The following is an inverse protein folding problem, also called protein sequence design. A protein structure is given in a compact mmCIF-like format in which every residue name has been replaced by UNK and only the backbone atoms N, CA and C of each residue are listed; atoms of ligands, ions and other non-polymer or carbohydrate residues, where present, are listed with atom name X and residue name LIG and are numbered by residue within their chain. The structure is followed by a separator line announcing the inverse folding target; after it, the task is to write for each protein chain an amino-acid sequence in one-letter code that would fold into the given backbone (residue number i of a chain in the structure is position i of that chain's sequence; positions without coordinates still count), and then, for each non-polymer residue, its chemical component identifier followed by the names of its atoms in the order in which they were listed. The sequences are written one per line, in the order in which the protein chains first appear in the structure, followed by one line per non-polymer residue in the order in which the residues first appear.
data_IF_513732217455
#
_entry.id   IF_513732217455
#
_cell.length_a   1.000
_cell.length_b   1.000
_cell.length_c   1.000
_cell.angle_alpha   90.00
_cell.angle_beta   90.00
_cell.angle_gamma   90.00
#
_symmetry.space_group_name_H-M   'P 1'
#
loop_
_entity.id
_entity.type
_entity.pdbx_description
1 polymer ?
#
# COMPACT_ATOMS: atom_id res chain seq x y z
N UNK A 1 25.31 -14.70 -8.71
CA UNK A 1 26.05 -14.51 -7.62
C UNK A 1 25.07 -13.58 -6.92
N UNK A 2 25.45 -13.80 -5.40
CA UNK A 2 24.51 -12.99 -4.80
C UNK A 2 25.23 -11.44 -4.38
N UNK A 3 25.01 -10.62 -4.45
CA UNK A 3 25.15 -9.50 -3.66
C UNK A 3 24.28 -9.01 -2.45
N UNK A 4 25.20 -8.38 -1.45
CA UNK A 4 24.78 -7.97 -0.64
C UNK A 4 25.01 -6.52 -0.26
N UNK A 5 23.89 -5.56 0.36
CA UNK A 5 23.78 -4.03 0.49
C UNK A 5 23.67 -3.87 1.92
N UNK A 6 24.60 -2.88 2.63
CA UNK A 6 24.19 -2.73 3.91
C UNK A 6 22.94 -1.26 4.45
N UNK A 7 21.81 -1.49 4.67
CA UNK A 7 21.06 -0.50 5.18
C UNK A 7 20.77 -0.63 6.06
N UNK A 8 21.29 0.64 6.94
CA UNK A 8 21.74 0.26 8.12
C UNK A 8 20.12 1.30 8.50
N UNK A 9 19.02 0.80 9.60
CA UNK A 9 18.11 1.89 10.06
C UNK A 9 16.88 1.44 9.37
N UNK A 10 16.92 0.27 8.35
CA UNK A 10 15.62 0.13 7.81
C UNK A 10 15.86 -1.32 7.74
N UNK A 11 13.98 -1.33 8.14
CA UNK A 11 13.37 -2.49 8.60
C UNK A 11 12.01 -2.30 8.17
N UNK A 12 11.76 -4.17 7.06
CA UNK A 12 10.11 -3.70 6.30
C UNK A 12 9.98 -5.36 6.29
N UNK A 13 8.17 -5.40 6.60
CA UNK A 13 7.65 -6.54 6.38
C UNK A 13 7.10 -6.53 5.13
N UNK A 14 6.77 -5.80 4.62
CA UNK A 14 5.99 -5.90 3.65
C UNK A 14 6.95 -4.90 2.05
N UNK A 15 7.28 -5.41 1.39
CA UNK A 15 7.70 -4.55 0.20
C UNK A 15 6.48 -3.95 -1.19
N UNK A 16 6.59 -2.81 -1.35
CA UNK A 16 5.81 -2.57 -2.00
C UNK A 16 5.47 -2.55 -3.34
N UNK A 17 7.28 -2.36 -3.92
CA UNK A 17 7.54 -2.33 -5.15
C UNK A 17 8.90 -2.57 -5.45
N UNK A 18 10.01 -3.40 -6.47
CA UNK A 18 10.79 -3.00 -7.02
C UNK A 18 11.24 -2.79 -8.15
N UNK A 19 12.58 -2.18 -9.31
CA UNK A 19 12.10 -2.48 -10.35
C UNK A 19 13.78 -1.64 -10.55
N UNK A 20 14.39 -2.00 -11.67
CA UNK A 20 15.86 -1.43 -12.30
C UNK A 20 15.52 -0.37 -13.00
N UNK A 21 16.60 0.60 -12.49
CA UNK A 21 16.65 1.78 -13.74
C UNK A 21 18.32 1.88 -14.25
N UNK A 22 18.35 2.95 -15.03
CA UNK A 22 19.61 3.11 -15.91
C UNK A 22 20.44 1.83 -16.29
N UNK A 23 19.84 0.62 -17.12
CA UNK A 23 20.17 -0.08 -17.86
C UNK A 23 20.67 -1.14 -16.92
N UNK A 24 20.05 -1.10 -15.47
CA UNK A 24 20.25 -2.33 -14.74
C UNK A 24 20.89 -2.12 -13.51
N UNK A 25 22.06 -0.86 -13.52
CA UNK A 25 22.69 -0.48 -13.11
C UNK A 25 22.46 -0.38 -11.37
N UNK A 26 21.25 0.33 -11.53
CA UNK A 26 20.86 0.52 -10.09
C UNK A 26 19.04 0.26 -9.67
N UNK A 27 19.08 -0.32 -8.52
CA UNK A 27 17.81 -1.04 -8.60
C UNK A 27 17.29 -0.01 -7.23
N UNK A 28 15.98 0.11 -7.75
CA UNK A 28 14.86 1.09 -6.92
C UNK A 28 14.12 0.20 -6.30
N UNK A 29 13.80 0.25 -4.60
CA UNK A 29 12.70 -0.32 -3.93
C UNK A 29 12.14 0.53 -3.14
N UNK A 30 10.62 0.60 -3.10
CA UNK A 30 9.89 1.31 -2.24
C UNK A 30 9.21 -0.14 -1.36
N UNK A 31 9.40 0.74 -0.12
CA UNK A 31 8.71 -0.54 1.22
C UNK A 31 8.40 0.48 2.55
N UNK A 32 7.65 0.55 3.15
CA UNK A 32 7.14 1.11 4.54
C UNK A 32 8.77 0.30 5.65
N UNK A 33 9.24 1.65 6.13
CA UNK A 33 10.59 1.26 6.53
C UNK A 33 9.73 1.45 8.13
N UNK A 34 9.74 0.23 9.17
CA UNK A 34 9.08 -0.02 10.66
C UNK A 34 10.40 0.91 11.51
N UNK A 35 10.24 1.74 11.88
CA UNK A 35 10.96 2.82 13.11
C UNK A 35 11.28 1.83 14.05
N UNK A 36 10.50 1.31 14.84
CA UNK A 36 10.34 1.04 15.95
C UNK A 36 9.79 -0.47 15.85
N UNK A 37 11.02 -1.28 15.37
CA UNK A 37 10.28 -3.35 15.30
C UNK A 37 10.32 -3.69 16.51
N UNK A 38 11.22 -3.63 17.41
CA UNK A 38 10.96 -4.03 18.76
C UNK A 38 9.54 -3.97 19.34
N UNK A 39 8.87 -3.16 18.83
CA UNK A 39 7.26 -3.08 19.03
C UNK A 39 6.42 -3.83 18.43
N UNK A 40 6.77 -4.29 16.99
CA UNK A 40 6.22 -5.20 16.46
C UNK A 40 5.06 -5.80 16.50
N UNK A 41 6.05 -6.98 17.90
CA UNK A 41 5.28 -8.03 18.13
C UNK A 41 4.20 -7.38 20.31
N UNK A 42 4.66 -7.09 20.83
CA UNK A 42 4.56 -6.32 22.12
C UNK A 42 3.45 -5.38 22.63
N UNK A 43 4.23 -4.13 21.60
CA UNK A 43 3.30 -3.24 21.39
C UNK A 43 3.80 -2.31 20.34
N UNK A 44 2.48 -3.01 19.49
CA UNK A 44 1.61 -2.78 18.01
C UNK A 44 1.76 -1.14 18.15
N UNK A 45 0.92 -0.45 19.11
CA UNK A 45 0.26 0.82 18.95
C UNK A 45 1.37 1.98 18.78
N UNK A 46 3.12 1.73 18.96
CA UNK A 46 3.62 2.44 19.41
C UNK A 46 4.61 1.75 17.64
N UNK A 47 4.35 0.93 17.19
CA UNK A 47 4.74 0.84 15.63
C UNK A 47 4.25 1.90 14.81
N UNK A 48 5.29 3.10 14.06
CA UNK A 48 5.28 3.62 12.80
C UNK A 48 6.08 3.34 11.88
N UNK A 49 5.63 2.88 10.56
CA UNK A 49 6.06 2.68 9.60
C UNK A 49 5.69 3.93 8.39
N UNK A 50 7.19 3.86 8.27
CA UNK A 50 7.32 5.66 6.86
C UNK A 50 7.38 4.77 5.81
N UNK A 51 6.74 5.43 4.41
CA UNK A 51 7.04 4.48 3.25
C UNK A 51 8.38 5.32 2.67
N UNK A 52 9.31 4.75 2.55
CA UNK A 52 10.47 4.99 1.87
C UNK A 52 10.78 4.89 0.19
N UNK A 53 11.37 5.52 -0.41
CA UNK A 53 12.10 4.88 -2.17
C UNK A 53 13.57 4.94 -1.86
N UNK A 54 14.09 3.64 -1.68
CA UNK A 54 15.53 3.41 -1.83
C UNK A 54 16.13 3.33 -3.37
N UNK A 55 17.32 3.82 -3.24
CA UNK A 55 18.25 3.48 -4.60
C UNK A 55 19.09 2.56 -4.69
N UNK A 56 19.91 1.78 -4.87
CA UNK A 56 21.09 0.97 -5.03
C UNK A 56 21.18 0.83 -6.13
N UNK A 57 22.50 1.73 -5.98
CA UNK A 57 23.73 1.41 -6.88
C UNK A 57 24.74 -0.06 -6.74
N UNK A 58 24.45 -0.86 -7.89
CA UNK A 58 25.10 -2.28 -7.72
C UNK A 58 26.69 -2.13 -8.32
N UNK A 59 26.93 -0.86 -8.81
CA UNK A 59 28.35 -0.83 -8.86
C UNK A 59 29.35 -0.40 -7.98
N UNK A 60 29.12 0.58 -7.57
CA UNK A 60 29.23 1.37 -6.25
C UNK A 60 28.92 0.83 -4.63
N UNK A 61 27.94 0.26 -4.79
CA UNK A 61 27.08 -0.17 -3.33
C UNK A 61 26.82 0.88 -2.61
N UNK A 62 26.57 2.09 -3.04
CA UNK A 62 25.69 3.34 -2.38
C UNK A 62 24.58 3.06 -2.05
N UNK A 63 23.56 3.03 -1.11
CA UNK A 63 21.85 2.99 -0.84
C UNK A 63 21.78 5.01 -0.48
N UNK A 64 21.21 5.12 -1.51
CA UNK A 64 20.53 6.55 -0.96
C UNK A 64 18.90 6.19 -0.35
N UNK A 65 18.51 6.79 0.62
CA UNK A 65 17.14 7.04 1.32
C UNK A 65 16.08 7.72 0.89
N UNK A 66 15.11 8.05 0.90
CA UNK A 66 14.22 9.14 0.94
C UNK A 66 12.68 9.04 1.23
N UNK A 67 12.59 9.26 2.23
CA UNK A 67 10.97 9.28 3.03
C UNK A 67 9.74 9.77 1.82
N UNK A 68 9.17 9.18 1.43
CA UNK A 68 8.01 8.98 0.80
C UNK A 68 6.82 9.71 1.32
N UNK A 69 6.34 9.52 2.33
CA UNK A 69 5.44 10.09 3.20
C UNK A 69 5.99 10.13 4.91
N UNK A 70 5.76 10.98 5.88
CA UNK A 70 6.04 10.81 7.23
C UNK A 70 4.43 10.25 7.71
N UNK A 71 3.79 10.11 6.99
CA UNK A 71 2.38 9.49 8.15
C UNK A 71 2.55 8.10 8.30
N UNK A 72 2.00 7.39 9.46
CA UNK A 72 2.44 5.92 9.66
C UNK A 72 1.27 4.92 8.44
N UNK A 73 1.78 4.72 8.03
CA UNK A 73 2.09 4.12 6.31
C UNK A 73 2.00 2.74 6.26
N UNK A 74 1.20 1.37 6.14
CA UNK A 74 1.67 0.25 5.26
C UNK A 74 0.51 -0.81 5.07
N UNK A 75 0.72 -1.82 4.71
CA UNK A 75 -0.75 -2.48 3.77
C UNK A 75 -0.75 -2.23 2.84
N UNK A 76 0.32 -1.11 1.84
CA UNK A 76 0.41 -0.57 0.88
C UNK A 76 0.61 -1.46 -0.53
N UNK A 77 -0.14 -1.18 -1.46
CA UNK A 77 -0.40 -1.85 -2.70
C UNK A 77 -0.62 -1.11 -4.51
N UNK A 78 0.00 -1.64 -5.06
CA UNK A 78 0.17 -0.94 -6.72
C UNK A 78 -0.87 -1.43 -7.48
N UNK A 79 -1.20 -1.00 -8.74
CA UNK A 79 -1.46 -1.72 -9.67
C UNK A 79 -0.89 -3.22 -10.31
N UNK A 80 -1.69 -4.26 -10.18
CA UNK A 80 -0.29 -5.33 -10.54
C UNK A 80 0.04 -5.30 -11.94
N UNK A 81 -0.49 -5.00 -12.34
CA UNK A 81 0.48 -4.79 -13.57
C UNK A 81 2.15 -4.01 -14.13
N UNK A 82 2.53 -2.95 -12.87
CA UNK A 82 3.61 -2.60 -12.63
C UNK A 82 4.21 -3.24 -11.31
N UNK A 83 3.97 -4.82 -11.03
CA UNK A 83 4.90 -5.20 -10.24
C UNK A 83 5.69 -5.59 -10.68
N UNK A 84 7.32 -5.28 -10.30
CA UNK A 84 8.61 -5.25 -11.01
C UNK A 84 8.76 -4.29 -11.99
N UNK A 85 8.21 -3.09 -12.28
CA UNK A 85 8.48 -2.30 -12.67
C UNK A 85 8.32 -0.78 -12.32
N UNK A 86 8.88 0.29 -13.00
CA UNK A 86 8.37 1.57 -12.50
C UNK A 86 7.41 1.85 -12.61
N UNK A 87 6.85 2.25 -11.29
CA UNK A 87 5.51 3.10 -10.64
C UNK A 87 5.58 3.97 -10.50
N UNK A 88 4.37 4.61 -10.52
CA UNK A 88 4.08 6.08 -10.25
C UNK A 88 3.16 5.88 -8.83
N UNK A 89 2.37 5.41 -8.69
CA UNK A 89 0.84 5.57 -7.79
C UNK A 89 1.22 3.96 -6.85
N UNK A 90 1.39 4.55 -5.56
CA UNK A 90 1.26 4.01 -4.38
C UNK A 90 -0.07 3.94 -3.68
N UNK A 91 -0.56 3.10 -3.16
CA UNK A 91 -2.19 3.38 -2.12
C UNK A 91 -1.85 2.33 -0.97
N UNK A 92 -1.23 3.51 0.40
CA UNK A 92 -1.13 2.99 1.11
C UNK A 92 -2.50 3.05 2.71
N UNK A 93 -2.38 1.96 3.27
CA UNK A 93 -3.12 2.44 4.07
C UNK A 93 -2.85 3.05 5.42
N UNK A 94 -3.65 3.74 6.44
CA UNK A 94 -3.12 4.51 7.61
C UNK A 94 -3.46 4.06 8.76
N UNK A 95 -2.33 3.85 8.93
CA UNK A 95 -2.14 2.85 10.48
C UNK A 95 -2.28 3.55 11.99
N UNK A 96 -3.26 4.88 11.55
CA UNK A 96 -3.09 5.59 12.89
C UNK A 96 -4.42 5.60 13.88
N UNK A 97 -4.93 5.26 14.68
CA UNK A 97 -3.70 4.63 15.60
C UNK A 97 -3.38 2.98 14.80
N UNK A 98 -2.15 2.44 14.96
CA UNK A 98 -2.14 0.66 14.71
C UNK A 98 -2.43 -0.06 16.43
N UNK A 99 -3.17 -0.81 15.83
CA UNK A 99 -3.13 -2.11 14.84
C UNK A 99 -4.26 -1.60 13.30
N UNK A 100 -4.95 -0.53 13.92
CA UNK A 100 -6.43 -0.28 13.28
C UNK A 100 -6.39 0.74 12.33
N UNK A 101 -6.68 0.55 11.36
CA UNK A 101 -6.15 1.37 9.96
C UNK A 101 -7.69 2.28 9.71
N UNK A 102 -7.34 3.32 9.53
CA UNK A 102 -8.38 4.55 9.63
C UNK A 102 -8.57 5.19 8.78
N UNK A 103 -8.35 4.30 7.82
CA UNK A 103 -8.02 5.29 5.96
C UNK A 103 -7.13 4.79 4.95
N UNK A 104 -6.93 5.47 4.15
CA UNK A 104 -6.11 4.63 3.11
C UNK A 104 -5.46 6.29 1.84
N UNK A 105 -4.15 6.50 2.06
CA UNK A 105 -4.09 7.00 0.97
C UNK A 105 -3.15 7.08 -0.38
N UNK A 106 -3.37 7.52 -0.95
CA UNK A 106 -2.53 8.10 -2.67
C UNK A 106 -1.43 8.24 -2.58
N UNK A 107 -0.09 7.98 -3.04
CA UNK A 107 1.34 8.42 -3.09
C UNK A 107 1.82 8.41 -4.24
N UNK A 108 2.15 9.78 -4.69
CA UNK A 108 3.10 10.11 -5.92
C UNK A 108 4.51 9.64 -5.84
N UNK A 109 5.02 8.62 -5.99
CA UNK A 109 6.51 8.58 -5.55
C UNK A 109 7.41 9.04 -6.88
N UNK A 110 6.98 9.52 -7.78
CA UNK A 110 7.91 10.15 -9.02
C UNK A 110 7.94 11.38 -7.97
N UNK A 111 7.52 12.33 -7.20
CA UNK A 111 7.59 12.93 -6.51
C UNK A 111 8.66 13.20 -5.69
N UNK A 112 8.93 12.17 -5.10
CA UNK A 112 10.01 12.37 -3.73
C UNK A 112 10.76 13.12 -3.87
N UNK A 113 11.87 13.43 -4.94
CA UNK A 113 12.92 14.33 -4.88
C UNK A 113 12.71 15.78 -4.96
N UNK A 114 10.79 16.19 -5.42
CA UNK A 114 10.68 17.45 -5.00
C UNK A 114 10.53 17.99 -3.29
N UNK A 115 9.18 16.87 -2.87
CA UNK A 115 9.08 17.51 -1.99
C UNK A 115 8.86 16.77 -0.28
N UNK A 116 9.21 15.54 -0.47
CA UNK A 116 9.29 14.83 0.91
C UNK A 116 8.28 14.61 1.69
N UNK A 117 7.20 14.91 0.85
CA UNK A 117 5.53 14.49 1.08
C UNK A 117 5.06 14.18 -0.46
N UNK A 118 4.60 13.38 -0.61
CA UNK A 118 4.06 13.11 -1.61
C UNK A 118 2.59 12.35 -1.97
N UNK A 119 2.00 12.54 -0.82
CA UNK A 119 0.26 12.12 -0.41
C UNK A 119 -0.28 13.37 -1.77
N UNK A 120 -1.14 12.78 -2.39
CA UNK A 120 -1.65 13.12 -4.00
C UNK A 120 -3.27 12.54 -3.57
N UNK A 121 -3.88 11.94 -2.69
CA UNK A 121 -5.09 11.79 -2.68
C UNK A 121 -5.13 10.64 -1.10
N UNK A 122 -6.34 10.89 -0.63
CA UNK A 122 -6.56 10.31 1.01
C UNK A 122 -8.26 10.53 1.15
N UNK A 123 -8.53 9.08 1.80
CA UNK A 123 -9.93 8.74 2.52
C UNK A 123 -9.57 8.20 3.61
N UNK A 124 -10.14 9.01 4.55
CA UNK A 124 -10.20 8.49 6.48
C UNK A 124 -11.68 7.79 6.12
N UNK A 125 -12.21 6.65 6.74
CA UNK A 125 -13.48 6.31 6.70
C UNK A 125 -14.33 6.31 7.82
N UNK A 126 -13.97 7.28 8.84
CA UNK A 126 -14.56 8.05 9.62
C UNK A 126 -14.47 7.60 11.09
N UNK A 127 -14.60 8.46 12.33
CA UNK A 127 -15.23 7.83 13.57
C UNK A 127 -15.34 7.01 14.28
N UNK A 128 -14.69 6.09 14.74
CA UNK A 128 -14.89 4.58 14.61
C UNK A 128 -14.98 3.27 13.74
N UNK A 129 -14.41 3.77 12.50
CA UNK A 129 -14.27 2.86 11.02
C UNK A 129 -13.38 3.06 11.43
N UNK A 130 -13.11 1.38 11.10
CA UNK A 130 -11.22 0.45 10.24
C UNK A 130 -11.50 -0.17 9.30
N UNK A 131 -10.31 0.34 8.44
CA UNK A 131 -10.75 -0.88 6.95
C UNK A 131 -9.43 -1.98 7.69
N UNK A 132 -9.45 -3.13 6.27
CA UNK A 132 -8.43 -3.91 6.17
C UNK A 132 -7.25 -3.63 4.98
N UNK A 133 -6.50 -4.13 5.15
CA UNK A 133 -5.69 -4.13 3.64
C UNK A 133 -6.40 -3.55 2.21
N UNK A 134 -6.36 -2.75 1.66
CA UNK A 134 -6.65 -2.11 0.53
C UNK A 134 -6.57 -2.63 -0.72
N UNK A 135 -7.15 -3.06 -1.68
CA UNK A 135 -6.59 -3.87 -2.81
C UNK A 135 -6.86 -3.10 -3.66
N UNK A 136 -6.00 -2.75 -4.77
CA UNK A 136 -6.47 -2.20 -6.31
C UNK A 136 -7.00 -3.20 -7.16
N UNK A 137 -7.62 -2.50 -8.33
CA UNK A 137 -8.62 -3.50 -9.09
C UNK A 137 -8.63 -2.38 -10.39
N UNK A 138 -7.66 -2.94 -11.33
CA UNK A 138 -8.00 -2.05 -12.86
C UNK A 138 -9.33 -2.53 -13.34
N UNK A 139 -9.67 -1.11 -13.92
CA UNK A 139 -10.79 -0.71 -14.67
C UNK A 139 -11.10 -2.12 -15.85
N UNK A 140 -9.70 -1.63 -16.69
CA UNK A 140 -9.37 -2.00 -18.22
C UNK A 140 -8.12 -2.93 -17.70
N UNK A 141 -7.43 -3.71 -18.49
CA UNK A 141 -6.44 -4.21 -19.25
C UNK A 141 -5.40 -3.35 -19.63
N UNK A 142 -4.37 -3.05 -19.49
CA UNK A 142 -3.62 -1.65 -20.44
C UNK A 142 -4.04 -0.52 -20.05
N UNK A 143 -5.10 -0.29 -18.92
CA UNK A 143 -4.88 1.35 -19.10
C UNK A 143 -4.09 2.26 -18.47
N UNK A 144 -4.69 3.25 -18.46
CA UNK A 144 -3.27 3.97 -17.07
C UNK A 144 -3.15 3.59 -15.81
N UNK A 145 -1.96 3.79 -15.16
CA UNK A 145 -1.62 3.03 -14.05
C UNK A 145 -2.54 3.62 -13.02
N UNK A 146 -3.20 4.63 -12.88
CA UNK A 146 -4.19 4.83 -11.89
C UNK A 146 -5.91 4.59 -12.09
N UNK A 147 -6.06 4.18 -13.81
CA UNK A 147 -7.13 3.77 -13.92
C UNK A 147 -7.94 2.55 -13.16
N UNK A 148 -8.62 2.58 -11.85
CA UNK A 148 -8.63 1.38 -11.32
C UNK A 148 -9.41 1.84 -10.06
N UNK A 149 -9.93 0.92 -9.32
CA UNK A 149 -10.49 0.86 -8.12
C UNK A 149 -9.72 0.34 -6.73
N UNK A 150 -10.14 1.57 -5.72
CA UNK A 150 -9.37 0.78 -5.01
C UNK A 150 -10.63 0.20 -3.66
N UNK A 151 -10.54 -0.82 -3.29
CA UNK A 151 -11.42 -1.94 -2.62
C UNK A 151 -11.08 -1.98 -1.29
N UNK A 152 -11.74 -2.52 -0.31
CA UNK A 152 -11.30 -2.68 1.13
C UNK A 152 -13.01 -2.70 2.08
N UNK A 153 -12.33 -3.63 3.12
CA UNK A 153 -13.34 -4.05 3.98
C UNK A 153 -13.14 -3.06 5.11
N UNK A 154 -14.67 -2.24 5.42
CA UNK A 154 -14.90 -1.50 6.55
C UNK A 154 -15.52 -1.63 7.67
N UNK A 155 -15.25 -1.73 9.11
CA UNK A 155 -16.60 -1.72 9.97
C UNK A 155 -16.06 -0.55 10.57
N UNK A 156 -17.70 -0.28 10.57
CA UNK A 156 -18.25 0.66 11.99
C UNK A 156 -17.90 0.28 12.97
N UNK A 157 -16.95 0.13 14.47
CA UNK A 157 -17.41 -0.42 16.00
C UNK A 157 -18.70 0.16 16.65
N UNK A 158 -19.06 1.35 16.34
CA UNK A 158 -20.17 2.49 16.77
C UNK A 158 -21.70 1.40 16.43
N UNK A 159 -21.70 1.25 15.13
CA UNK A 159 -22.89 0.30 14.71
C UNK A 159 -23.11 -0.96 14.77
N UNK A 160 -21.73 -1.37 14.77
CA UNK A 160 -21.28 -3.26 14.57
C UNK A 160 -21.86 -3.45 13.31
N UNK A 161 -21.54 -2.52 11.99
CA UNK A 161 -21.62 -2.56 10.88
C UNK A 161 -20.33 -3.25 10.06
N UNK A 162 -20.42 -3.95 9.17
CA UNK A 162 -19.20 -3.76 8.51
C UNK A 162 -19.47 -3.60 6.36
N UNK A 163 -19.13 -3.24 5.88
CA UNK A 163 -19.39 -2.63 4.56
C UNK A 163 -18.13 -3.11 3.52
N UNK A 164 -18.21 -3.67 2.18
CA UNK A 164 -16.96 -3.56 1.22
C UNK A 164 -17.32 -2.07 0.83
N UNK A 165 -16.31 -1.28 0.70
CA UNK A 165 -15.43 -0.22 -0.16
C UNK A 165 -15.15 -0.09 -1.56
N UNK A 166 -15.74 0.61 -2.75
CA UNK A 166 -15.33 0.69 -3.84
C UNK A 166 -15.13 2.32 -4.33
N UNK A 167 -13.64 2.52 -4.27
CA UNK A 167 -13.25 4.08 -4.33
C UNK A 167 -12.26 4.14 -5.95
N UNK A 168 -12.62 5.46 -6.36
CA UNK A 168 -12.35 5.79 -7.51
C UNK A 168 -10.92 6.33 -7.27
N UNK A 169 -9.80 5.79 -7.91
CA UNK A 169 -8.30 5.57 -7.70
C UNK A 169 -7.83 7.07 -8.54
N UNK A 170 -8.76 7.64 -9.53
CA UNK A 170 -8.41 8.52 -10.18
C UNK A 170 -8.65 10.17 -9.70
N UNK A 171 -9.86 9.99 -8.26
CA UNK A 171 -10.28 11.10 -7.33
C UNK A 171 -9.37 11.52 -6.44
N UNK A 172 -8.88 12.47 -6.58
CA UNK A 172 -8.14 13.55 -5.39
C UNK A 172 -8.53 13.25 -3.65
N UNK A 173 -9.41 12.79 -4.08
CA UNK A 173 -10.05 12.43 -2.53
C UNK A 173 -10.81 10.71 -2.31
N UNK A 174 -10.38 10.35 -3.15
CA UNK A 174 -10.85 8.91 -3.20
C UNK A 174 -12.09 8.35 -3.44
N UNK A 175 -12.86 8.71 -4.24
CA UNK A 175 -14.50 9.11 -3.78
C UNK A 175 -14.72 7.61 -3.76
N UNK A 176 -15.81 7.39 -2.88
CA UNK A 176 -16.49 6.42 -2.81
C UNK A 176 -17.99 5.92 -4.06
N UNK A 177 -17.54 5.16 -5.05
CA UNK A 177 -18.53 5.08 -6.06
C UNK A 177 -19.14 4.41 -5.49
N UNK A 178 -18.99 3.02 -4.69
CA UNK A 178 -20.47 1.55 -4.23
C UNK A 178 -20.11 1.72 -3.09
N UNK A 179 -20.69 0.96 -2.58
CA UNK A 179 -20.91 0.53 -0.93
C UNK A 179 -22.06 -1.06 -0.87
N UNK A 180 -20.61 -1.72 -0.40
CA UNK A 180 -21.88 -2.88 -0.15
C UNK A 180 -22.47 -3.32 0.82
N UNK A 181 -22.71 -2.98 1.78
CA UNK A 181 -23.17 -3.83 3.23
C UNK A 181 -23.33 -5.31 2.96
N UNK A 182 -22.60 -5.43 4.62
CA UNK A 182 -22.46 -6.82 4.72
C UNK A 182 -23.14 -7.33 5.59
N UNK A 183 -23.88 -8.59 5.41
CA UNK A 183 -24.84 -8.81 6.67
C UNK A 183 -24.33 -10.11 7.83
N UNK A 184 -23.16 -9.51 7.91
CA UNK A 184 -22.49 -10.49 9.03
C UNK A 184 -20.99 -9.43 9.14
N UNK A 185 -20.64 -8.87 10.69
CA UNK A 185 -19.33 -8.34 10.99
C UNK A 185 -17.93 -9.24 9.76
N UNK A 186 -17.00 -8.42 9.43
CA UNK A 186 -15.89 -9.31 8.72
C UNK A 186 -14.99 -8.60 9.82
N UNK A 187 -13.89 -9.90 10.53
CA UNK A 187 -13.19 -9.92 11.25
C UNK A 187 -12.09 -8.95 10.61
N UNK A 188 -11.45 -8.39 11.66
CA UNK A 188 -9.50 -7.32 10.88
C UNK A 188 -8.94 -8.78 10.53
N UNK A 189 -8.64 -8.59 9.18
CA UNK A 189 -7.66 -9.29 8.89
C UNK A 189 -6.25 -8.84 8.50
N UNK A 190 -5.50 -9.45 8.72
CA UNK A 190 -4.11 -9.00 8.08
C UNK A 190 -4.16 -8.71 6.73
N UNK A 191 -4.14 -9.75 5.80
CA UNK A 191 -3.96 -9.41 4.36
C UNK A 191 -5.55 -9.74 3.58
N UNK A 192 -5.59 -9.40 2.46
CA UNK A 192 -6.79 -9.56 1.49
C UNK A 192 -6.23 -10.14 0.29
N UNK A 193 -7.29 -11.04 -0.39
CA UNK A 193 -6.91 -11.09 -2.06
C UNK A 193 -8.00 -11.00 -2.66
N UNK A 194 -8.04 -10.11 -4.36
CA UNK A 194 -9.05 -10.19 -4.95
C UNK A 194 -8.94 -11.22 -6.18
N UNK A 195 -9.97 -12.01 -6.02
CA UNK A 195 -9.97 -12.98 -6.98
C UNK A 195 -11.18 -12.44 -8.28
N UNK A 196 -10.60 -12.57 -9.83
CA UNK A 196 -11.41 -12.34 -10.47
C UNK A 196 -12.39 -13.57 -10.67
N UNK A 197 -13.37 -13.54 -11.01
CA UNK A 197 -14.67 -14.74 -11.79
C UNK A 197 -13.53 -15.82 -12.66
N UNK A 198 -13.17 -14.73 -13.36
CA UNK A 198 -12.28 -15.48 -14.80
C UNK A 198 -11.18 -16.43 -13.58
N UNK A 199 -11.05 -16.20 -13.14
CA UNK A 199 -9.97 -17.40 -12.53
C UNK A 199 -10.54 -18.01 -11.52
N UNK A 200 -11.66 -18.16 -10.96
CA UNK A 200 -12.33 -18.47 -10.04
C UNK A 200 -12.91 -20.14 -10.95
N UNK A 201 -13.34 -19.53 -11.75
CA UNK A 201 -13.92 -21.01 -13.01
C UNK A 201 -12.49 -21.35 -13.55
N UNK A 202 -11.31 -21.03 -13.57
CA UNK A 202 -10.40 -21.95 -14.30
C UNK A 202 -9.78 -23.28 -13.13
N UNK A 203 -9.89 -22.20 -11.87
CA UNK A 203 -9.67 -23.48 -10.16
C UNK A 203 -10.53 -24.33 -10.44
N UNK A 204 -11.97 -24.86 -10.91
CA UNK A 204 -12.65 -25.35 -10.82
C UNK A 204 -12.69 -26.63 -11.99
N UNK A 205 -12.00 -26.30 -12.84
CA UNK A 205 -11.46 -27.51 -13.76
C UNK A 205 -10.15 -27.85 -13.76
N UNK A 206 -9.82 -27.99 -12.37
CA UNK A 206 -8.37 -28.27 -12.02
C UNK A 206 -8.89 -30.01 -10.99
#
# INVERSE_FOLDING_TARGET
MIKWFEVPGFNFIHAINAWEEDEGRTVVVVAPNILSLEHAIERVELVHAMVEKLRIDLETGIVTRQPVSARNLDFAVINPAFVGKKNRFVYAAVGDPMPKISGVVKLDVSKVEERGECTVGCRMYGEGCYGGEPFFVAKEEGGEEDDGYLVTYVHDERKGESKFLVMDTKSPELDVVAVVRLPRRVPYGFHGYFVKESDLRKAVLL
#
